data_IF_696920823748
#
_entry.id   IF_696920823748
#
_cell.length_a   1.000
_cell.length_b   1.000
_cell.length_c   1.000
_cell.angle_alpha   90.00
_cell.angle_beta   90.00
_cell.angle_gamma   90.00
#
_symmetry.space_group_name_H-M   'P 1'
#
loop_
_entity.id
_entity.type
_entity.pdbx_description
1 polymer ?
#
# COMPACT_ATOMS: atom_id res chain seq x y z
N UNK A 1 54.64 17.39 16.28
CA UNK A 1 53.36 17.69 16.13
C UNK A 1 53.20 16.87 15.53
N UNK A 2 52.44 15.20 15.80
CA UNK A 2 51.98 14.13 15.63
C UNK A 2 51.05 13.96 14.55
N UNK A 3 50.99 13.55 13.13
CA UNK A 3 50.54 13.08 11.94
C UNK A 3 49.46 11.84 12.31
N UNK A 4 48.30 11.85 12.62
CA UNK A 4 47.26 10.85 12.93
C UNK A 4 46.87 10.17 11.72
N UNK A 5 47.21 9.33 10.84
CA UNK A 5 46.69 8.21 9.85
C UNK A 5 45.69 7.40 11.17
N UNK A 6 44.40 8.45 10.04
CA UNK A 6 43.47 7.02 10.84
C UNK A 6 42.93 6.08 9.35
N UNK A 7 43.55 4.77 9.63
CA UNK A 7 43.34 4.06 8.95
C UNK A 7 41.64 3.39 9.17
N UNK A 8 41.25 3.99 7.85
CA UNK A 8 39.46 3.46 8.20
C UNK A 8 39.55 1.67 7.71
N UNK A 9 39.37 0.64 9.12
CA UNK A 9 38.98 -0.29 8.71
C UNK A 9 37.55 -0.75 8.09
N UNK A 10 37.68 -0.74 6.48
CA UNK A 10 36.56 -1.35 6.14
C UNK A 10 36.05 -2.61 6.62
N UNK A 11 35.06 -2.40 6.99
CA UNK A 11 34.57 -4.24 7.67
C UNK A 11 33.86 -4.33 6.26
N UNK A 12 34.52 -5.29 4.84
CA UNK A 12 34.02 -6.01 4.08
C UNK A 12 33.48 -6.70 4.91
N UNK A 13 31.67 -6.34 5.18
CA UNK A 13 30.51 -7.74 5.48
C UNK A 13 31.04 -8.56 4.37
N UNK A 14 31.36 -9.70 4.03
CA UNK A 14 31.05 -10.85 2.83
C UNK A 14 29.77 -10.64 1.96
N UNK A 15 29.67 -9.80 1.33
CA UNK A 15 28.88 -9.79 -0.12
C UNK A 15 28.80 -11.30 -0.18
N UNK A 16 27.89 -12.29 0.31
CA UNK A 16 27.80 -13.72 -0.51
C UNK A 16 27.54 -13.46 -1.92
N UNK A 17 28.08 -13.95 -2.80
CA UNK A 17 27.87 -13.67 -3.81
C UNK A 17 26.46 -13.88 -5.07
N UNK A 18 26.20 -12.32 -5.21
CA UNK A 18 24.63 -12.48 -5.66
C UNK A 18 25.04 -13.29 -6.65
N UNK A 19 23.86 -14.29 -7.35
CA UNK A 19 23.93 -14.89 -8.39
C UNK A 19 23.33 -14.28 -9.53
N UNK A 20 23.72 -13.77 -10.40
CA UNK A 20 23.23 -13.22 -11.33
C UNK A 20 21.91 -13.65 -12.12
N UNK A 21 20.44 -13.40 -12.53
CA UNK A 21 19.16 -14.48 -13.34
C UNK A 21 18.77 -14.65 -12.18
N UNK A 22 19.02 -14.52 -10.88
CA UNK A 22 17.53 -14.84 -9.53
C UNK A 22 17.81 -13.84 -8.82
N UNK A 23 16.34 -13.95 -8.51
CA UNK A 23 16.27 -13.11 -6.62
C UNK A 23 17.06 -13.63 -5.37
N UNK A 24 17.90 -12.66 -5.07
CA UNK A 24 18.53 -12.59 -3.79
C UNK A 24 17.74 -12.33 -2.54
N UNK A 25 17.50 -12.59 -1.56
CA UNK A 25 16.23 -12.08 -0.58
C UNK A 25 16.45 -12.67 0.81
N UNK A 26 16.93 -12.38 1.61
CA UNK A 26 16.76 -10.50 1.90
C UNK A 26 18.63 -10.33 1.68
N UNK A 27 19.01 -9.49 1.23
CA UNK A 27 20.22 -8.29 1.10
C UNK A 27 20.08 -7.43 2.68
N UNK A 28 20.56 -8.04 3.28
CA UNK A 28 20.50 -6.57 4.86
C UNK A 28 21.37 -5.21 4.26
N UNK A 29 21.40 -4.10 4.57
CA UNK A 29 21.76 -2.99 4.49
C UNK A 29 23.45 -2.78 5.40
N UNK A 30 24.19 -2.49 4.68
CA UNK A 30 25.85 -2.33 5.45
C UNK A 30 25.14 -1.22 6.54
N UNK A 31 24.52 0.09 6.72
CA UNK A 31 24.56 1.00 7.74
C UNK A 31 23.37 0.52 8.68
N UNK A 32 22.47 -0.34 8.23
CA UNK A 32 21.60 -0.40 9.35
C UNK A 32 21.07 -2.21 9.24
N UNK A 33 20.90 -2.82 9.80
CA UNK A 33 21.09 -4.50 10.12
C UNK A 33 19.47 -4.87 9.97
N UNK A 34 18.83 -3.95 10.44
CA UNK A 34 17.39 -3.88 10.39
C UNK A 34 16.45 -3.55 8.70
N UNK A 35 17.43 -2.97 8.09
CA UNK A 35 16.78 -3.28 6.79
C UNK A 35 17.58 -3.88 6.19
N UNK A 36 16.51 -4.21 4.88
CA UNK A 36 17.15 -5.07 3.65
C UNK A 36 16.35 -4.81 2.62
N UNK A 37 16.34 -5.93 1.66
CA UNK A 37 15.13 -5.74 0.67
C UNK A 37 16.00 -6.95 -0.70
N UNK A 38 14.80 -7.70 -1.19
CA UNK A 38 15.15 -8.33 -2.59
C UNK A 38 15.88 -7.57 -3.69
N UNK A 39 17.05 -8.33 -3.97
CA UNK A 39 17.49 -7.58 -5.30
C UNK A 39 17.50 -9.08 -6.34
N UNK A 40 17.73 -8.42 -7.49
CA UNK A 40 17.61 -9.02 -9.15
C UNK A 40 18.80 -8.38 -9.79
N UNK A 41 19.86 -9.33 -10.16
CA UNK A 41 21.05 -8.77 -10.95
C UNK A 41 20.11 -9.60 -12.66
N UNK A 42 20.28 -8.81 -13.17
CA UNK A 42 20.14 -9.47 -14.88
C UNK A 42 21.68 -10.55 -14.94
N UNK A 43 20.88 -11.41 -15.65
CA UNK A 43 21.80 -13.03 -15.88
C UNK A 43 23.47 -12.53 -16.79
N UNK A 44 23.29 -11.29 -17.38
CA UNK A 44 24.28 -10.69 -17.96
C UNK A 44 25.03 -10.01 -17.07
N UNK A 45 24.86 -9.67 -15.96
CA UNK A 45 25.70 -8.45 -14.88
C UNK A 45 26.79 -8.62 -14.55
N UNK A 46 27.52 -7.57 -14.58
CA UNK A 46 29.04 -7.24 -15.01
C UNK A 46 28.94 -6.15 -14.23
N UNK A 47 30.20 -5.86 -13.51
CA UNK A 47 30.79 -4.24 -12.28
C UNK A 47 31.66 -3.70 -13.58
N UNK A 48 31.76 -3.81 -14.77
CA UNK A 48 32.69 -3.21 -15.76
C UNK A 48 32.19 -2.31 -16.57
N UNK A 49 30.67 -2.55 -16.72
CA UNK A 49 29.95 -1.36 -17.18
C UNK A 49 28.80 -0.75 -16.23
N UNK A 50 28.02 0.58 -15.91
CA UNK A 50 26.86 0.91 -15.70
C UNK A 50 25.52 0.49 -16.02
N UNK A 51 24.70 0.13 -14.70
CA UNK A 51 23.45 -0.90 -15.13
C UNK A 51 22.57 0.57 -14.44
N UNK A 52 21.09 0.37 -15.57
CA UNK A 52 19.31 0.84 -15.08
C UNK A 52 19.11 0.22 -13.58
N UNK A 53 18.58 0.68 -13.00
CA UNK A 53 18.08 0.46 -11.52
C UNK A 53 16.44 0.98 -11.44
N UNK A 54 15.94 -0.12 -11.14
CA UNK A 54 14.51 0.10 -10.52
C UNK A 54 14.32 -0.01 -9.54
N UNK A 55 14.31 0.78 -8.29
CA UNK A 55 13.40 0.90 -6.86
C UNK A 55 12.54 0.47 -6.87
N UNK A 56 11.67 -0.53 -5.67
CA UNK A 56 10.07 -1.04 -6.14
C UNK A 56 9.96 -1.22 -4.52
N UNK A 57 8.51 -0.13 -4.65
CA UNK A 57 8.45 0.12 -3.00
C UNK A 57 6.89 -1.07 -2.75
N UNK A 58 6.76 -1.75 -2.17
CA UNK A 58 5.33 -2.89 -1.77
C UNK A 58 4.34 -1.93 -0.68
N UNK A 59 3.00 -1.71 -0.49
CA UNK A 59 2.43 -1.09 0.70
C UNK A 59 2.81 -2.02 1.25
N UNK A 60 2.83 -3.31 1.42
CA UNK A 60 3.29 -4.44 2.82
C UNK A 60 4.89 -4.60 3.08
N UNK A 61 5.53 -4.17 2.36
CA UNK A 61 6.81 -4.37 2.39
C UNK A 61 7.31 -5.61 1.91
N UNK A 62 6.95 -6.24 1.00
CA UNK A 62 6.79 -7.57 0.34
C UNK A 62 8.26 -7.63 -0.87
N UNK A 63 8.89 -7.24 -0.80
CA UNK A 63 9.79 -7.25 -1.36
C UNK A 63 10.18 -8.02 -2.48
N UNK A 64 10.50 -9.47 -1.95
CA UNK A 64 10.76 -10.58 -2.92
C UNK A 64 9.57 -10.49 -4.59
N UNK A 65 8.25 -10.75 -3.72
CA UNK A 65 6.86 -10.43 -4.48
C UNK A 65 7.00 -9.08 -5.46
N UNK A 66 7.25 -8.25 -4.87
CA UNK A 66 7.79 -6.76 -5.95
C UNK A 66 8.71 -6.87 -6.57
N UNK A 67 10.03 -7.36 -6.52
CA UNK A 67 11.28 -8.25 -7.63
C UNK A 67 10.64 -8.82 -8.14
N UNK A 68 9.29 -9.95 -8.19
CA UNK A 68 9.28 -10.69 -8.95
C UNK A 68 8.27 -10.08 -9.76
N UNK A 69 7.30 -9.53 -10.04
CA UNK A 69 7.00 -8.82 -10.70
C UNK A 69 7.40 -8.10 -11.92
N UNK A 70 9.11 -7.33 -11.91
CA UNK A 70 9.76 -6.72 -12.95
C UNK A 70 11.08 -7.64 -13.35
N UNK A 71 11.26 -8.87 -12.74
CA UNK A 71 12.35 -9.89 -13.03
C UNK A 71 12.40 -10.21 -14.61
N UNK A 72 11.07 -10.54 -14.99
CA UNK A 72 11.27 -11.23 -16.70
C UNK A 72 11.94 -9.67 -17.78
N UNK A 73 10.87 -8.42 -17.25
CA UNK A 73 11.39 -6.96 -17.59
C UNK A 73 12.59 -6.59 -17.70
N UNK A 74 13.22 -7.07 -16.46
CA UNK A 74 14.62 -6.33 -15.90
C UNK A 74 15.77 -7.19 -16.51
N UNK A 75 15.32 -8.66 -17.05
CA UNK A 75 16.39 -9.87 -17.74
C UNK A 75 16.86 -9.21 -18.84
N UNK A 76 14.96 -8.56 -19.17
CA UNK A 76 15.07 -8.36 -21.02
C UNK A 76 16.24 -6.59 -21.45
N UNK A 77 15.71 -6.47 -20.75
CA UNK A 77 16.16 -4.64 -20.25
C UNK A 77 17.58 -4.24 -20.28
N UNK A 78 17.66 -5.08 -18.97
CA UNK A 78 19.05 -4.77 -18.23
C UNK A 78 19.35 -4.10 -17.04
N UNK A 79 17.86 -4.56 -16.54
CA UNK A 79 17.80 -3.71 -15.17
C UNK A 79 18.04 -4.30 -13.69
N UNK A 80 19.23 -3.35 -12.90
CA UNK A 80 18.94 -4.35 -11.68
C UNK A 80 17.46 -3.51 -10.88
N UNK A 81 17.05 -4.57 -10.35
CA UNK A 81 15.74 -4.62 -9.38
C UNK A 81 15.86 -4.68 -7.89
N UNK A 82 15.40 -4.06 -7.08
CA UNK A 82 15.77 -3.53 -5.80
C UNK A 82 14.77 -3.20 -5.03
N UNK A 83 13.78 -4.28 -4.00
CA UNK A 83 12.83 -4.16 -4.09
C UNK A 83 13.09 -4.00 -2.12
N UNK A 84 12.19 -3.01 -1.60
CA UNK A 84 12.49 -2.89 -0.15
C UNK A 84 11.62 -4.33 0.79
N UNK A 85 12.40 -4.44 1.75
CA UNK A 85 11.35 -5.54 2.84
C UNK A 85 10.77 -4.56 3.93
N UNK A 86 11.40 -3.35 3.93
CA UNK A 86 11.08 -3.12 5.00
C UNK A 86 9.85 -1.28 4.80
N UNK A 87 10.19 -1.23 3.69
CA UNK A 87 9.17 -0.01 3.51
C UNK A 87 7.52 0.06 3.36
N UNK A 88 7.03 0.32 3.85
CA UNK A 88 4.93 0.07 4.19
C UNK A 88 4.43 0.97 3.97
N UNK A 89 3.16 0.95 4.41
CA UNK A 89 2.40 1.92 4.77
C UNK A 89 2.51 1.97 5.91
N UNK A 90 1.65 2.83 6.96
CA UNK A 90 1.90 3.32 8.08
C UNK A 90 2.60 4.43 8.85
N UNK A 91 3.76 4.79 9.14
CA UNK A 91 3.97 5.81 9.90
C UNK A 91 5.66 6.22 8.47
N UNK A 92 4.83 7.63 8.18
CA UNK A 92 5.70 7.81 7.03
C UNK A 92 6.73 8.44 6.87
N UNK A 93 7.62 8.55 8.42
CA UNK A 93 9.00 8.42 8.81
C UNK A 93 9.85 7.50 8.30
N UNK A 94 9.50 6.62 8.52
CA UNK A 94 10.04 4.83 8.93
C UNK A 94 9.96 4.47 7.14
N UNK A 95 8.74 4.55 7.12
CA UNK A 95 8.84 4.05 5.35
C UNK A 95 10.04 4.84 4.41
N UNK A 96 10.00 6.26 4.39
CA UNK A 96 11.06 7.15 3.64
C UNK A 96 12.32 6.61 4.14
N UNK A 97 12.63 6.73 5.28
CA UNK A 97 13.86 6.12 6.34
C UNK A 97 14.17 4.76 5.46
N UNK A 98 13.58 3.39 5.52
CA UNK A 98 13.37 2.13 4.65
C UNK A 98 14.24 2.56 3.35
N UNK A 99 13.35 3.27 2.53
CA UNK A 99 13.52 3.42 0.97
C UNK A 99 14.82 4.25 0.92
N UNK A 100 15.30 5.40 1.09
CA UNK A 100 16.41 5.78 1.54
C UNK A 100 17.20 4.80 1.94
N UNK A 101 17.30 4.57 3.00
CA UNK A 101 18.33 3.24 3.26
C UNK A 101 18.54 1.83 2.49
N UNK A 102 18.00 1.43 2.01
CA UNK A 102 18.25 0.38 0.69
C UNK A 102 18.40 1.06 -0.22
N UNK A 103 18.26 2.53 -0.76
CA UNK A 103 18.75 2.77 -2.34
C UNK A 103 20.84 3.35 -1.52
N UNK A 104 20.71 3.87 -0.66
CA UNK A 104 22.05 4.36 -0.96
C UNK A 104 23.32 2.99 -0.57
N UNK A 105 22.40 2.19 0.14
CA UNK A 105 23.29 0.94 0.16
C UNK A 105 23.10 0.32 -1.21
N UNK A 106 22.61 -0.01 -2.09
CA UNK A 106 22.23 -0.44 -3.82
C UNK A 106 23.17 0.31 -4.22
N UNK A 107 23.36 1.84 -4.54
CA UNK A 107 24.40 3.20 -4.94
C UNK A 107 25.60 2.86 -4.48
N UNK A 108 25.95 1.90 -3.24
CA UNK A 108 27.45 1.70 -2.85
C UNK A 108 27.92 0.78 -2.91
N UNK A 109 27.07 -0.45 -4.02
CA UNK A 109 27.32 -2.03 -3.90
C UNK A 109 27.69 -2.30 -5.58
N UNK A 110 26.87 -1.25 -5.97
CA UNK A 110 26.40 -1.60 -7.76
C UNK A 110 26.38 -0.40 -8.56
N UNK A 111 27.25 -1.04 -9.81
CA UNK A 111 27.90 0.05 -11.01
C UNK A 111 26.27 0.35 -11.19
N UNK A 112 26.10 1.15 -10.77
CA UNK A 112 24.62 2.01 -11.84
C UNK A 112 24.87 3.26 -12.30
N UNK A 113 24.13 3.88 -13.11
CA UNK A 113 24.40 4.86 -14.30
C UNK A 113 23.12 5.49 -13.54
N UNK A 114 23.55 6.43 -13.06
CA UNK A 114 23.27 7.70 -12.45
C UNK A 114 22.11 8.48 -13.16
N UNK A 115 21.99 8.53 -14.67
CA UNK A 115 20.99 9.00 -15.22
C UNK A 115 19.99 7.88 -15.75
N UNK A 116 20.02 6.72 -15.30
CA UNK A 116 18.79 6.17 -15.28
C UNK A 116 18.49 5.08 -14.09
N UNK A 117 17.97 6.00 -13.47
CA UNK A 117 17.50 5.71 -11.91
C UNK A 117 15.69 6.03 -12.32
N UNK A 118 14.88 4.92 -12.10
CA UNK A 118 14.04 4.67 -11.77
C UNK A 118 13.40 4.34 -10.68
N UNK A 119 12.26 4.63 -10.10
CA UNK A 119 10.99 3.86 -8.84
C UNK A 119 9.75 3.18 -9.38
N UNK A 120 9.81 2.31 -8.73
CA UNK A 120 8.22 1.60 -9.33
C UNK A 120 7.61 1.44 -7.63
N UNK A 121 6.02 1.16 -7.65
CA UNK A 121 5.56 0.64 -6.49
C UNK A 121 3.68 0.53 -6.78
N UNK A 122 3.61 -0.49 -5.42
CA UNK A 122 1.62 -0.56 -5.79
C UNK A 122 1.47 0.25 -4.74
N UNK A 123 -0.06 0.79 -4.69
CA UNK A 123 -1.14 1.59 -4.24
C UNK A 123 -0.33 2.95 -3.56
N UNK A 124 -0.26 2.32 -1.89
CA UNK A 124 0.65 3.17 -1.00
C UNK A 124 2.51 3.70 -1.14
N UNK A 125 2.61 2.09 -1.82
CA UNK A 125 4.45 2.28 -2.81
C UNK A 125 4.27 2.93 -3.57
N UNK A 126 3.28 2.87 -4.70
CA UNK A 126 3.35 4.00 -5.53
C UNK A 126 3.58 5.20 -5.32
N UNK A 127 3.09 5.50 -4.19
CA UNK A 127 2.69 6.80 -3.58
C UNK A 127 4.23 7.12 -3.23
N UNK A 128 5.05 6.48 -2.57
CA UNK A 128 6.56 6.13 -1.81
C UNK A 128 6.93 6.28 -2.93
N UNK A 129 7.08 5.61 -4.55
CA UNK A 129 7.84 5.85 -5.68
C UNK A 129 8.07 7.29 -5.94
N UNK A 130 6.52 7.73 -5.84
CA UNK A 130 6.07 9.04 -6.63
C UNK A 130 6.93 10.22 -5.58
N UNK A 131 7.01 10.14 -4.77
CA UNK A 131 7.46 10.60 -3.25
C UNK A 131 8.90 10.81 -3.86
N UNK A 132 9.64 9.56 -3.53
CA UNK A 132 11.15 9.54 -4.24
C UNK A 132 11.60 10.23 -5.69
N UNK A 133 10.62 9.70 -6.01
CA UNK A 133 10.92 10.58 -8.02
C UNK A 133 10.86 12.35 -8.02
N UNK A 134 9.85 12.66 -6.91
CA UNK A 134 9.12 14.38 -6.52
C UNK A 134 10.64 14.64 -5.90
N UNK A 135 11.26 14.07 -4.51
CA UNK A 135 12.46 14.34 -3.35
C UNK A 135 13.69 14.35 -4.61
N UNK A 136 13.95 13.55 -5.76
CA UNK A 136 14.94 13.30 -6.58
C UNK A 136 14.79 13.41 -7.81
N UNK A 137 13.95 14.64 -8.33
CA UNK A 137 13.70 14.70 -9.41
C UNK A 137 14.70 15.19 -10.32
N UNK A 138 15.74 15.63 -9.87
CA UNK A 138 17.02 15.72 -10.74
C UNK A 138 17.90 14.16 -11.08
N UNK A 139 17.06 13.33 -10.41
CA UNK A 139 17.78 11.86 -10.64
C UNK A 139 16.93 10.47 -10.79
N UNK A 140 15.64 10.95 -10.82
CA UNK A 140 14.87 9.53 -11.00
C UNK A 140 14.21 10.32 -12.29
N UNK A 141 14.65 9.38 -13.64
CA UNK A 141 13.80 10.11 -14.70
C UNK A 141 12.78 9.51 -14.74
N UNK A 142 11.63 7.88 -14.14
CA UNK A 142 10.64 8.06 -14.27
C UNK A 142 10.11 7.36 -13.52
N UNK A 143 9.09 7.17 -13.05
CA UNK A 143 8.47 6.32 -12.35
C UNK A 143 7.44 5.39 -12.86
N UNK A 144 7.33 4.19 -12.17
CA UNK A 144 5.78 3.09 -12.91
C UNK A 144 5.16 2.80 -11.30
N UNK A 145 3.72 3.39 -11.65
CA UNK A 145 3.05 3.77 -10.41
C UNK A 145 1.87 2.59 -10.79
N UNK A 146 1.67 1.69 -9.62
CA UNK A 146 0.67 0.89 -9.77
C UNK A 146 -0.42 1.13 -9.20
N UNK A 147 -1.91 0.95 -9.53
CA UNK A 147 -2.84 0.93 -8.87
C UNK A 147 -2.84 2.72 -7.73
N UNK A 148 -1.94 3.58 -7.84
CA UNK A 148 -2.38 4.97 -7.83
C UNK A 148 -1.64 5.80 -8.49
N UNK A 149 -2.17 7.10 -7.71
CA UNK A 149 -1.91 8.30 -8.81
C UNK A 149 -0.43 8.99 -8.10
N UNK A 150 -0.69 10.09 -8.20
CA UNK A 150 1.17 11.17 -7.45
C UNK A 150 0.56 10.90 -5.99
N UNK A 151 2.09 11.19 -5.00
CA UNK A 151 1.66 11.52 -3.62
C UNK A 151 0.78 12.70 -3.33
N UNK A 152 -0.19 12.23 -2.52
CA UNK A 152 -1.26 12.98 -1.57
C UNK A 152 -0.82 14.55 -1.07
N UNK A 153 -1.40 15.31 -1.84
CA UNK A 153 -1.79 16.68 -0.76
C UNK A 153 0.08 17.15 -1.98
N UNK A 154 0.18 16.61 -2.79
CA UNK A 154 0.84 17.44 -4.10
C UNK A 154 0.80 18.64 -4.34
N UNK A 155 1.60 20.28 -4.13
CA UNK A 155 1.20 21.68 -4.78
C UNK A 155 0.79 21.13 -5.94
N UNK A 156 -0.03 22.29 -6.78
CA UNK A 156 -0.09 22.32 -8.33
C UNK A 156 1.13 22.62 -8.41
N UNK A 157 1.91 23.32 -8.19
CA UNK A 157 3.00 23.80 -8.77
C UNK A 157 4.30 22.59 -8.85
N UNK A 158 4.24 21.68 -7.96
CA UNK A 158 5.10 20.83 -7.74
C UNK A 158 4.79 19.68 -8.73
N UNK A 159 3.61 20.01 -9.07
CA UNK A 159 3.27 18.59 -10.06
C UNK A 159 4.21 18.84 -11.30
N UNK A 160 4.26 19.95 -11.86
CA UNK A 160 5.22 20.89 -13.11
C UNK A 160 6.35 20.17 -13.00
N UNK A 161 7.36 19.79 -11.65
CA UNK A 161 8.36 19.74 -11.59
C UNK A 161 8.43 17.76 -11.29
N UNK A 162 7.46 17.02 -11.84
CA UNK A 162 7.58 15.56 -11.58
C UNK A 162 8.55 14.87 -12.57
N UNK A 163 9.31 14.14 -12.26
CA UNK A 163 9.37 12.83 -13.41
C UNK A 163 8.45 12.78 -14.49
N UNK A 164 9.00 11.83 -15.22
CA UNK A 164 7.69 11.19 -16.70
C UNK A 164 7.48 10.03 -15.64
N UNK A 165 6.04 9.38 -15.74
CA UNK A 165 5.45 8.40 -15.28
C UNK A 165 4.43 7.51 -16.07
N UNK A 166 5.16 6.39 -15.70
CA UNK A 166 4.44 5.21 -16.22
C UNK A 166 3.19 4.70 -15.39
N UNK A 167 1.81 4.61 -15.63
CA UNK A 167 1.19 4.50 -14.82
C UNK A 167 0.47 3.27 -15.51
N UNK A 168 -0.18 2.06 -14.20
CA UNK A 168 -0.69 0.81 -14.41
C UNK A 168 -1.89 1.05 -13.61
N UNK A 169 -3.13 0.43 -13.97
CA UNK A 169 -4.45 0.19 -13.56
C UNK A 169 -4.95 -1.03 -13.82
N UNK A 170 -5.61 -1.70 -12.89
CA UNK A 170 -6.74 -2.67 -12.88
C UNK A 170 -7.86 -1.55 -13.32
N UNK A 171 -8.72 -2.09 -14.14
CA UNK A 171 -10.08 -2.18 -15.00
C UNK A 171 -11.30 -2.22 -13.84
N UNK A 172 -11.17 -2.70 -12.58
CA UNK A 172 -12.00 -3.20 -11.53
C UNK A 172 -11.46 -2.29 -10.45
N UNK A 173 -10.24 -1.21 -10.36
CA UNK A 173 -9.25 -0.60 -9.41
C UNK A 173 -10.21 -0.02 -8.73
N UNK A 174 -10.30 0.84 -7.55
CA UNK A 174 -11.28 1.77 -7.14
C UNK A 174 -10.35 2.88 -6.96
N UNK A 175 -9.21 3.03 -7.34
CA UNK A 175 -7.59 4.22 -7.69
C UNK A 175 -8.02 4.08 -9.18
N UNK A 176 -8.74 3.94 -10.28
CA UNK A 176 -9.11 3.69 -11.32
C UNK A 176 -9.00 5.07 -11.77
N UNK A 177 -9.06 6.03 -11.12
CA UNK A 177 -9.77 7.73 -11.32
C UNK A 177 -8.73 8.34 -10.85
N UNK A 178 -8.30 7.91 -9.73
CA UNK A 178 -6.91 8.65 -9.10
C UNK A 178 -5.84 8.24 -10.08
N UNK A 179 -5.48 7.45 -10.93
CA UNK A 179 -4.67 7.06 -11.78
C UNK A 179 -4.82 8.03 -13.17
N UNK A 180 -6.11 7.66 -14.00
CA UNK A 180 -6.21 8.09 -14.67
C UNK A 180 -6.57 9.67 -14.76
N UNK A 181 -6.95 10.61 -13.50
CA UNK A 181 -6.94 12.05 -13.44
C UNK A 181 -5.26 12.44 -13.25
N UNK A 182 -4.40 11.91 -11.78
CA UNK A 182 -2.79 11.86 -12.00
C UNK A 182 -2.23 11.86 -13.51
N UNK A 183 -2.33 10.81 -14.25
CA UNK A 183 -1.96 10.87 -15.80
C UNK A 183 -2.52 12.08 -16.86
N UNK A 184 -3.39 12.81 -16.70
CA UNK A 184 -3.92 13.95 -16.66
C UNK A 184 -3.70 15.09 -16.63
N UNK A 185 -3.32 15.22 -15.47
CA UNK A 185 -2.79 16.07 -14.51
C UNK A 185 -1.01 16.54 -14.64
N UNK A 186 -0.56 15.85 -15.16
CA UNK A 186 1.07 15.44 -15.33
C UNK A 186 1.09 16.60 -16.24
N UNK A 187 2.25 16.82 -16.64
CA UNK A 187 2.93 17.47 -17.53
C UNK A 187 4.31 16.70 -18.58
N UNK A 188 5.03 16.35 -17.47
CA UNK A 188 5.71 15.48 -17.95
C UNK A 188 5.11 14.29 -18.78
N UNK A 189 6.22 13.65 -19.69
CA UNK A 189 5.96 13.04 -20.27
C UNK A 189 5.04 11.56 -19.37
N UNK A 190 3.55 10.98 -20.28
CA UNK A 190 2.58 10.23 -19.23
C UNK A 190 2.44 8.88 -20.23
N UNK A 191 2.41 7.65 -19.69
CA UNK A 191 1.71 6.40 -19.83
C UNK A 191 1.05 5.58 -18.98
N UNK A 192 -0.56 5.29 -19.94
CA UNK A 192 -1.30 4.20 -18.97
C UNK A 192 -1.78 3.46 -19.22
N UNK A 193 -1.31 1.99 -18.79
CA UNK A 193 -1.93 0.70 -19.16
C UNK A 193 -2.98 0.40 -18.08
N UNK A 194 -4.33 0.45 -18.43
CA UNK A 194 -5.33 -0.27 -18.14
C UNK A 194 -5.27 -1.94 -18.69
N UNK A 195 -5.95 -2.92 -17.59
CA UNK A 195 -5.35 -4.40 -17.36
C UNK A 195 -7.05 -4.90 -16.90
N UNK A 196 -7.03 -5.89 -17.51
CA UNK A 196 -8.68 -6.81 -16.60
C UNK A 196 -7.93 -7.07 -15.36
N UNK A 197 -8.66 -6.53 -14.43
CA UNK A 197 -7.82 -6.65 -12.94
C UNK A 197 -8.17 -5.79 -11.85
N UNK A 198 -8.46 -6.19 -10.57
CA UNK A 198 -8.74 -5.17 -8.88
C UNK A 198 -7.49 -4.41 -8.86
N UNK A 199 -7.67 -4.10 -8.09
CA UNK A 199 -6.42 -3.29 -7.22
C UNK A 199 -5.15 -4.37 -6.48
N UNK A 200 -4.43 -4.48 -7.89
CA UNK A 200 -3.68 -5.36 -7.20
C UNK A 200 -2.20 -5.23 -8.47
N UNK A 201 -0.73 -5.99 -8.15
CA UNK A 201 0.35 -5.46 -9.04
C UNK A 201 -0.12 -5.75 -10.30
N UNK A 202 -0.05 -4.50 -11.43
CA UNK A 202 0.35 -5.47 -12.63
C UNK A 202 0.69 -6.58 -13.18
N UNK A 203 -0.09 -7.28 -13.95
CA UNK A 203 0.42 -8.89 -14.82
C UNK A 203 1.63 -8.35 -15.56
N UNK A 204 2.88 -9.57 -15.81
CA UNK A 204 4.07 -9.05 -16.31
C UNK A 204 3.94 -8.63 -17.50
N UNK A 205 3.15 -8.77 -18.52
CA UNK A 205 3.16 -7.63 -19.94
C UNK A 205 2.65 -6.61 -19.63
N UNK A 206 2.19 -6.16 -18.66
CA UNK A 206 1.94 -4.98 -18.51
C UNK A 206 3.18 -3.99 -17.46
N UNK A 207 3.88 -5.02 -16.83
CA UNK A 207 5.28 -4.54 -15.95
C UNK A 207 6.07 -4.62 -17.31
N UNK A 208 6.43 -5.51 -18.45
CA UNK A 208 6.84 -5.63 -19.29
C UNK A 208 7.16 -4.29 -20.20
N UNK A 209 5.84 -3.87 -20.65
CA UNK A 209 5.57 -3.09 -21.15
C UNK A 209 5.87 -0.89 -20.43
N UNK A 210 5.70 -1.19 -19.20
CA UNK A 210 6.43 -0.25 -18.25
C UNK A 210 8.18 0.08 -18.15
N UNK A 211 8.91 -1.10 -18.40
CA UNK A 211 10.34 -1.13 -18.11
C UNK A 211 10.41 -0.96 -19.60
N UNK A 212 9.61 -1.75 -20.87
CA UNK A 212 9.91 -0.76 -22.29
C UNK A 212 10.21 0.40 -22.60
N UNK A 213 8.84 0.76 -21.66
CA UNK A 213 8.77 2.20 -22.05
C UNK A 213 10.02 3.19 -21.25
N UNK A 214 10.59 2.69 -20.53
CA UNK A 214 11.79 3.73 -19.80
C UNK A 214 12.87 3.55 -20.53
N UNK A 215 12.85 2.43 -20.47
CA UNK A 215 14.09 1.53 -21.70
C UNK A 215 13.79 2.66 -22.84
N UNK A 216 13.29 2.85 -23.57
CA UNK A 216 12.73 3.90 -24.50
C UNK A 216 13.08 5.40 -23.96
N UNK A 217 13.73 5.65 -22.85
CA UNK A 217 13.82 7.00 -22.62
C UNK A 217 12.50 7.68 -21.76
N UNK A 218 11.66 7.16 -21.56
CA UNK A 218 10.45 7.79 -21.04
C UNK A 218 9.74 8.99 -21.70
N UNK A 219 9.72 8.95 -22.94
CA UNK A 219 9.38 10.39 -23.92
C UNK A 219 8.10 10.04 -24.41
N UNK A 220 7.35 9.16 -24.38
CA UNK A 220 6.20 8.63 -25.17
C UNK A 220 4.97 9.44 -24.30
N UNK A 221 3.75 9.99 -24.89
CA UNK A 221 2.66 10.42 -23.60
C UNK A 221 1.32 9.31 -24.13
N UNK A 222 0.82 8.17 -23.99
CA UNK A 222 -0.61 7.63 -23.92
C UNK A 222 -1.09 8.03 -22.59
N UNK A 223 -2.29 8.55 -22.86
CA UNK A 223 -3.17 9.14 -22.03
C UNK A 223 -4.32 9.09 -22.36
N UNK A 224 -5.65 8.32 -21.59
CA UNK A 224 -6.76 8.15 -22.26
C UNK A 224 -7.63 9.46 -21.84
N UNK A 225 -8.27 9.94 -22.80
CA UNK A 225 -9.01 11.16 -22.84
C UNK A 225 -10.30 10.74 -21.95
N UNK A 226 -11.25 12.23 -21.45
CA UNK A 226 -12.30 11.96 -20.24
C UNK A 226 -13.35 11.43 -21.60
N UNK A 227 -14.11 10.31 -21.17
CA UNK A 227 -15.25 10.25 -22.05
C UNK A 227 -16.68 10.53 -21.24
N UNK A 228 -17.78 10.70 -21.91
CA UNK A 228 -18.93 10.56 -21.15
C UNK A 228 -19.34 9.00 -20.83
N UNK A 229 -18.79 7.77 -20.97
CA UNK A 229 -18.95 6.77 -20.31
C UNK A 229 -18.32 7.02 -18.75
N UNK A 230 -16.99 7.19 -18.87
CA UNK A 230 -16.17 7.53 -17.73
C UNK A 230 -16.63 8.46 -16.75
N UNK A 231 -17.16 9.52 -16.85
CA UNK A 231 -18.00 10.71 -16.47
C UNK A 231 -19.05 9.87 -15.50
N UNK A 232 -20.18 9.07 -16.38
CA UNK A 232 -21.00 8.85 -15.90
C UNK A 232 -20.63 7.50 -14.81
N UNK A 233 -19.72 6.58 -15.04
CA UNK A 233 -18.95 5.55 -13.96
C UNK A 233 -18.48 6.26 -12.74
N UNK A 234 -18.22 7.43 -13.43
CA UNK A 234 -17.90 8.26 -11.65
C UNK A 234 -18.51 8.83 -11.40
N UNK A 235 -19.50 9.50 -11.34
CA UNK A 235 -20.81 10.03 -10.19
C UNK A 235 -21.48 8.55 -9.89
N UNK A 236 -21.92 7.80 -10.50
CA UNK A 236 -22.33 6.16 -10.20
C UNK A 236 -21.59 5.55 -9.21
N UNK A 237 -20.03 5.83 -9.44
CA UNK A 237 -19.53 5.35 -8.00
C UNK A 237 -19.26 6.04 -6.64
N UNK A 238 -19.19 7.22 -7.20
CA UNK A 238 -19.76 8.53 -5.75
C UNK A 238 -21.31 7.84 -5.30
N UNK A 239 -21.98 8.05 -5.69
CA UNK A 239 -23.01 7.43 -5.81
C UNK A 239 -23.20 6.05 -4.51
N UNK A 240 -22.92 5.44 -5.55
CA UNK A 240 -23.14 4.49 -4.30
C UNK A 240 -21.77 4.16 -2.83
N UNK A 241 -20.58 4.67 -3.24
CA UNK A 241 -20.18 4.87 -1.94
C UNK A 241 -20.83 5.82 -0.79
N UNK A 242 -21.53 7.11 -1.15
CA UNK A 242 -21.85 8.09 -0.46
C UNK A 242 -22.77 7.51 0.77
N UNK A 243 -23.89 6.18 1.17
CA UNK A 243 -24.37 5.67 1.98
C UNK A 243 -23.47 5.96 3.32
N UNK A 244 -22.54 4.74 3.02
CA UNK A 244 -21.48 4.33 3.82
C UNK A 244 -20.54 5.47 4.75
N UNK A 245 -19.75 5.95 3.53
CA UNK A 245 -19.34 7.25 4.16
C UNK A 245 -20.05 8.54 5.37
N UNK A 246 -21.47 8.59 4.86
CA UNK A 246 -22.15 9.77 5.32
C UNK A 246 -22.34 9.04 6.79
N UNK A 247 -22.83 7.77 7.15
CA UNK A 247 -22.86 7.19 8.41
C UNK A 247 -21.14 6.83 9.10
N UNK A 248 -20.34 6.83 8.47
CA UNK A 248 -19.07 7.21 9.27
C UNK A 248 -18.75 8.41 9.30
N UNK A 249 -19.33 9.42 8.62
CA UNK A 249 -19.07 10.68 8.84
C UNK A 249 -20.28 11.16 10.08
N UNK A 250 -21.25 10.63 10.36
CA UNK A 250 -21.97 10.51 11.27
C UNK A 250 -21.09 9.98 12.84
N UNK A 251 -20.68 9.22 12.36
CA UNK A 251 -19.83 8.29 13.39
C UNK A 251 -19.18 8.83 14.50
N UNK A 252 -18.04 9.97 12.91
CA UNK A 252 -17.23 10.22 13.62
C UNK A 252 -17.09 11.83 14.28
N UNK A 253 -18.34 12.47 13.77
CA UNK A 253 -18.58 14.06 14.28
C UNK A 253 -20.30 13.83 14.49
N UNK A 254 -20.39 13.20 15.79
CA UNK A 254 -21.96 13.06 15.86
C UNK A 254 -23.00 14.49 16.02
N UNK A 255 -21.47 15.56 16.49
CA UNK A 255 -22.24 16.54 17.27
C UNK A 255 -22.65 17.68 15.03
N UNK A 256 -21.70 17.15 14.15
CA UNK A 256 -22.21 18.30 13.11
C UNK A 256 -23.17 17.93 12.29
N UNK A 257 -23.79 16.63 12.68
CA UNK A 257 -25.21 16.07 11.94
C UNK A 257 -26.22 16.09 12.50
N UNK A 258 -26.16 17.26 13.68
CA UNK A 258 -27.68 17.37 14.61
C UNK A 258 -28.53 18.31 13.40
N UNK A 259 -29.39 18.37 13.82
CA UNK A 259 -30.64 19.19 13.15
C UNK A 259 -30.15 20.70 14.78
N UNK A 260 -30.79 21.72 13.36
CA UNK A 260 -30.13 23.67 14.25
C UNK A 260 -31.00 23.45 15.56
N UNK A 261 -31.91 22.62 15.84
CA UNK A 261 -32.81 22.59 17.42
C UNK A 261 -32.04 22.03 18.22
N UNK A 262 -31.04 21.01 18.35
CA UNK A 262 -30.34 20.32 19.20
C UNK A 262 -28.82 20.77 18.93
N UNK A 263 -28.42 21.84 18.55
CA UNK A 263 -26.70 22.41 18.33
C UNK A 263 -26.67 23.12 19.44
N UNK A 264 -25.93 22.38 19.99
CA UNK A 264 -25.36 22.92 22.07
C UNK A 264 -26.00 22.27 22.80
N UNK A 265 -26.77 21.46 22.99
CA UNK A 265 -26.98 19.74 24.02
C UNK A 265 -25.36 18.82 23.65
N UNK A 266 -25.12 19.19 25.10
CA UNK A 266 -23.69 17.80 25.11
C UNK A 266 -24.55 16.62 24.95
N UNK A 267 -24.08 16.02 23.54
CA UNK A 267 -24.23 14.43 24.04
C UNK A 267 -23.16 13.77 23.38
N UNK A 268 -22.45 13.63 23.73
CA UNK A 268 -21.27 12.47 24.01
C UNK A 268 -21.83 11.47 23.81
N UNK A 269 -22.55 10.52 23.57
CA UNK A 269 -23.41 9.60 23.72
C UNK A 269 -22.55 8.48 23.24
N UNK A 270 -22.31 7.62 23.45
CA UNK A 270 -21.57 6.45 22.63
C UNK A 270 -22.39 5.75 21.93
N UNK A 271 -23.95 5.80 22.44
CA UNK A 271 -25.00 5.04 22.07
C UNK A 271 -25.34 5.72 20.50
N UNK A 272 -25.28 7.07 19.95
CA UNK A 272 -25.34 7.63 19.01
C UNK A 272 -24.53 7.16 18.00
N UNK A 273 -22.88 7.03 18.22
CA UNK A 273 -21.98 6.86 17.61
C UNK A 273 -21.69 5.35 17.70
N UNK A 274 -22.40 4.18 18.06
CA UNK A 274 -22.26 2.85 17.57
C UNK A 274 -23.52 2.63 16.79
N UNK A 275 -24.30 3.71 16.78
CA UNK A 275 -25.81 3.40 16.13
C UNK A 275 -24.82 3.60 14.78
N UNK A 276 -24.62 4.60 14.72
CA UNK A 276 -24.08 5.15 12.96
C UNK A 276 -22.51 4.06 12.51
N UNK A 277 -22.07 3.27 13.11
CA UNK A 277 -21.35 2.76 12.87
C UNK A 277 -22.13 1.14 12.50
N UNK A 278 -23.33 1.05 13.18
CA UNK A 278 -24.26 0.20 12.83
C UNK A 278 -24.99 0.58 11.49
N UNK A 279 -25.53 1.17 11.02
CA UNK A 279 -25.75 1.99 9.64
C UNK A 279 -24.93 1.67 8.81
N UNK A 280 -23.40 2.05 8.88
CA UNK A 280 -22.62 2.13 8.06
C UNK A 280 -22.04 0.91 7.59
N UNK A 281 -21.73 -0.43 8.76
CA UNK A 281 -22.44 -1.76 8.53
C UNK A 281 -22.93 -2.32 7.68
N UNK A 282 -24.44 -1.97 7.74
CA UNK A 282 -25.36 -2.39 7.18
C UNK A 282 -25.56 -1.50 5.58
N UNK A 283 -25.07 -0.22 5.27
CA UNK A 283 -24.73 0.10 3.76
C UNK A 283 -23.28 -0.78 4.01
N UNK A 284 -22.61 -0.87 3.95
CA UNK A 284 -21.73 -1.81 3.46
C UNK A 284 -21.85 -3.47 2.70
N UNK A 285 -22.59 -3.84 4.11
CA UNK A 285 -22.85 -5.08 3.48
C UNK A 285 -24.07 -5.12 2.42
N UNK A 286 -24.69 -4.54 2.18
CA UNK A 286 -25.96 -3.99 1.04
C UNK A 286 -24.97 -3.84 -0.31
N UNK A 287 -23.69 -2.86 -0.32
CA UNK A 287 -22.66 -2.23 -1.09
C UNK A 287 -22.36 -3.84 -1.69
N UNK A 288 -21.96 -4.42 -0.89
CA UNK A 288 -21.36 -6.13 -1.19
C UNK A 288 -22.27 -6.67 -1.67
N UNK A 289 -24.00 -6.98 -1.81
CA UNK A 289 -24.91 -7.56 -1.59
C UNK A 289 -25.12 -7.31 -2.85
N UNK A 290 -24.95 -6.07 -3.63
CA UNK A 290 -25.17 -5.48 -5.02
C UNK A 290 -24.14 -6.02 -5.74
N UNK A 291 -23.19 -5.51 -4.93
CA UNK A 291 -21.76 -5.57 -6.47
C UNK A 291 -22.11 -7.58 -6.89
N UNK A 292 -22.60 -8.37 -5.58
CA UNK A 292 -22.45 -9.87 -5.73
C UNK A 292 -23.45 -10.07 -7.07
N UNK A 293 -24.66 -9.81 -7.19
CA UNK A 293 -25.50 -9.99 -7.63
C UNK A 293 -25.30 -9.05 -9.09
N UNK A 294 -24.49 -8.04 -9.61
CA UNK A 294 -24.36 -7.68 -10.56
C UNK A 294 -23.17 -8.48 -12.09
N UNK A 295 -23.99 -7.69 -13.37
CA UNK A 295 -22.95 -8.21 -14.38
C UNK A 295 -22.57 -7.42 -15.46
N UNK A 296 -21.97 -7.43 -16.39
CA UNK A 296 -22.12 -6.28 -17.37
C UNK A 296 -21.06 -5.29 -17.02
N UNK A 297 -21.30 -4.16 -17.69
CA UNK A 297 -21.14 -2.80 -17.02
C UNK A 297 -21.27 -2.25 -15.66
N UNK A 298 -22.34 -2.72 -15.21
CA UNK A 298 -22.82 -2.64 -13.96
C UNK A 298 -21.49 -2.79 -12.56
N UNK A 299 -20.88 -4.24 -13.41
CA UNK A 299 -20.31 -4.93 -12.61
C UNK A 299 -18.88 -3.78 -12.05
N UNK A 300 -18.15 -3.10 -13.36
CA UNK A 300 -16.98 -2.48 -12.94
C UNK A 300 -17.28 -1.38 -11.73
N UNK A 301 -18.25 -0.46 -12.24
CA UNK A 301 -18.58 0.10 -11.03
C UNK A 301 -19.13 0.17 -9.57
N UNK A 302 -19.77 -1.28 -9.38
CA UNK A 302 -19.97 -1.95 -8.24
C UNK A 302 -18.30 -2.57 -7.35
N UNK A 303 -17.49 -3.00 -8.07
CA UNK A 303 -16.35 -3.72 -7.62
C UNK A 303 -15.75 -2.17 -7.11
N UNK A 304 -15.43 -0.78 -7.79
CA UNK A 304 -14.57 0.12 -7.99
C UNK A 304 -15.40 0.71 -6.28
N UNK A 305 -16.59 0.89 -6.77
CA UNK A 305 -17.75 1.40 -5.42
C UNK A 305 -17.29 1.09 -4.23
N UNK A 306 -17.33 -0.90 -4.03
CA UNK A 306 -17.35 -1.89 -3.21
C UNK A 306 -15.82 -1.70 -2.29
N UNK A 307 -14.99 -1.46 -3.36
CA UNK A 307 -13.65 -1.52 -3.18
C UNK A 307 -12.84 -0.27 -2.38
N UNK A 308 -13.38 1.48 -2.75
CA UNK A 308 -13.42 2.30 -2.48
C UNK A 308 -14.06 2.48 -0.93
N UNK A 309 -15.03 2.10 -0.88
CA UNK A 309 -15.86 1.96 0.43
C UNK A 309 -14.68 0.92 1.58
N UNK A 310 -14.50 -0.06 1.00
CA UNK A 310 -13.33 -0.48 2.10
C UNK A 310 -12.36 -0.26 2.02
N UNK A 311 -11.45 0.32 1.11
CA UNK A 311 -10.34 0.77 1.07
C UNK A 311 -10.13 1.92 2.56
N UNK A 312 -11.27 2.96 1.85
CA UNK A 312 -11.51 4.26 2.72
C UNK A 312 -11.74 3.53 4.57
N UNK A 313 -12.33 2.79 4.26
CA UNK A 313 -12.78 2.28 6.36
C UNK A 313 -11.70 2.08 6.73
N UNK A 314 -10.86 1.14 5.74
CA UNK A 314 -10.02 0.19 6.49
C UNK A 314 -8.86 0.76 6.74
N UNK A 315 -8.34 1.35 6.22
CA UNK A 315 -7.23 2.67 5.87
C UNK A 315 -7.55 4.01 7.15
N UNK A 316 -9.02 4.05 7.30
CA UNK A 316 -9.10 5.25 8.25
C UNK A 316 -9.17 4.23 9.65
N UNK A 317 -9.60 2.62 9.93
CA UNK A 317 -8.80 2.07 10.72
C UNK A 317 -7.29 2.20 11.42
N UNK A 318 -6.49 2.43 10.47
CA UNK A 318 -5.12 2.58 10.30
C UNK A 318 -5.11 3.22 11.12
N UNK A 319 -5.17 4.72 10.68
CA UNK A 319 -4.99 5.87 11.42
C UNK A 319 -5.97 5.92 12.58
N UNK A 320 -6.73 5.30 13.03
CA UNK A 320 -7.22 5.31 14.39
C UNK A 320 -6.34 4.97 15.41
N UNK A 321 -5.78 3.56 14.79
CA UNK A 321 -4.49 2.66 15.83
C UNK A 321 -3.52 3.93 15.93
N UNK A 322 -2.72 4.60 15.06
CA UNK A 322 -1.83 5.18 14.97
C UNK A 322 -2.08 6.58 15.81
N UNK A 323 -3.20 6.77 15.96
CA UNK A 323 -3.71 8.31 16.72
C UNK A 323 -4.15 7.15 18.01
N UNK A 324 -3.73 6.32 18.10
CA UNK A 324 -3.84 5.34 19.98
C UNK A 324 -5.09 5.68 20.27
N UNK A 325 -6.48 5.89 19.17
CA UNK A 325 -7.44 5.78 19.40
C UNK A 325 -8.04 3.93 18.49
N UNK A 326 -7.95 3.05 19.31
CA UNK A 326 -7.61 0.88 19.31
C UNK A 326 -9.51 1.03 19.34
N UNK A 327 -10.29 1.60 20.17
CA UNK A 327 -11.45 1.12 20.01
C UNK A 327 -12.24 1.74 18.79
N UNK A 328 -11.73 2.81 18.72
CA UNK A 328 -12.55 3.18 17.01
C UNK A 328 -12.12 2.69 16.08
N UNK A 329 -10.87 2.10 15.80
CA UNK A 329 -9.68 1.31 14.85
C UNK A 329 -11.02 0.02 14.47
N UNK A 330 -11.47 -0.48 16.20
CA UNK A 330 -12.23 -1.67 15.73
C UNK A 330 -13.40 -1.60 15.13
N UNK A 331 -14.27 -0.73 15.46
CA UNK A 331 -15.09 -0.05 14.77
C UNK A 331 -15.02 0.21 13.37
N UNK A 332 -14.43 0.94 12.46
CA UNK A 332 -13.82 1.07 11.56
C UNK A 332 -13.34 -1.09 10.39
N UNK A 333 -12.69 -1.10 11.23
CA UNK A 333 -12.63 -2.77 10.64
C UNK A 333 -13.64 -3.37 10.78
N UNK A 334 -14.69 -3.44 11.49
CA UNK A 334 -15.59 -4.41 10.95
C UNK A 334 -16.40 -3.63 10.06
N UNK A 335 -16.73 -2.50 10.13
CA UNK A 335 -17.59 -2.15 8.90
C UNK A 335 -16.60 -2.40 7.81
N UNK A 336 -15.39 -2.48 7.62
CA UNK A 336 -14.44 -2.70 6.55
C UNK A 336 -14.86 -4.03 6.22
N UNK A 337 -15.33 -4.73 7.38
CA UNK A 337 -15.42 -6.47 7.21
C UNK A 337 -16.52 -6.73 6.78
N UNK A 338 -17.31 -5.87 6.73
CA UNK A 338 -19.05 -6.25 6.01
C UNK A 338 -19.14 -6.07 4.81
N UNK A 339 -17.91 -5.57 4.04
CA UNK A 339 -17.72 -5.26 2.33
C UNK A 339 -17.20 -6.40 1.98
N UNK A 340 -16.21 -7.66 2.62
CA UNK A 340 -15.61 -8.53 2.08
C UNK A 340 -15.90 -9.80 2.44
N UNK A 341 -15.69 -10.45 2.00
CA UNK A 341 -15.98 -12.29 2.29
C UNK A 341 -15.22 -12.48 3.65
N UNK A 342 -16.15 -13.22 4.61
CA UNK A 342 -15.00 -13.44 5.83
C UNK A 342 -14.10 -13.61 5.99
N UNK A 343 -12.90 -12.84 6.12
CA UNK A 343 -11.83 -12.60 6.22
C UNK A 343 -10.97 -13.11 7.32
N UNK A 344 -9.69 -13.69 7.88
CA UNK A 344 -9.40 -14.61 9.07
C UNK A 344 -8.40 -13.43 9.46
N UNK A 345 -7.56 -13.06 8.86
CA UNK A 345 -6.77 -12.07 9.12
C UNK A 345 -7.23 -10.28 9.44
N UNK A 346 -8.29 -9.89 8.58
CA UNK A 346 -9.04 -8.34 9.08
C UNK A 346 -10.00 -8.91 10.68
N UNK A 347 -10.38 -10.19 10.74
CA UNK A 347 -10.70 -10.44 12.19
C UNK A 347 -10.10 -10.48 13.13
N UNK A 348 -8.82 -10.87 12.79
CA UNK A 348 -7.53 -11.16 13.93
C UNK A 348 -6.88 -9.51 13.94
N UNK A 349 -7.00 -8.58 12.77
CA UNK A 349 -6.75 -7.40 13.43
C UNK A 349 -7.83 -6.53 14.08
N UNK A 350 -9.25 -6.54 14.08
CA UNK A 350 -10.07 -6.36 14.76
C UNK A 350 -10.12 -6.98 16.48
N UNK A 351 -9.71 -7.93 16.53
CA UNK A 351 -9.69 -8.65 17.98
C UNK A 351 -8.27 -8.08 18.43
N UNK A 352 -7.22 -7.73 17.57
CA UNK A 352 -6.12 -6.88 18.07
C UNK A 352 -6.22 -5.63 18.45
N UNK A 353 -7.19 -5.02 17.79
CA UNK A 353 -8.15 -3.31 17.74
C UNK A 353 -8.38 -3.55 19.19
N UNK A 354 -8.97 -4.60 19.39
CA UNK A 354 -10.43 -4.57 21.04
C UNK A 354 -9.47 -5.07 21.67
N UNK A 355 -8.09 -6.14 21.72
CA UNK A 355 -7.18 -6.12 22.67
C UNK A 355 -6.26 -4.79 23.19
N UNK A 356 -5.99 -3.59 22.20
CA UNK A 356 -5.62 -2.89 22.22
C UNK A 356 -6.73 -1.51 22.93
N UNK A 357 -7.80 -1.88 22.86
CA UNK A 357 -9.06 -0.92 23.65
C UNK A 357 -9.21 -1.30 25.11
N UNK A 358 -8.44 -2.52 25.57
CA UNK A 358 -8.49 -3.25 26.70
C UNK A 358 -10.20 -4.06 26.63
N UNK A 359 -11.09 -3.94 25.36
CA UNK A 359 -11.89 -4.76 25.46
C UNK A 359 -11.70 -6.44 25.51
N UNK A 360 -11.13 -6.92 26.45
CA UNK A 360 -11.02 -8.36 26.57
C UNK A 360 -11.60 -9.05 26.23
N UNK A 361 -13.34 -9.23 26.38
CA UNK A 361 -14.43 -9.94 26.05
C UNK A 361 -14.63 -10.36 24.59
N UNK A 362 -14.61 -8.87 24.19
CA UNK A 362 -14.89 -8.35 22.14
C UNK A 362 -13.35 -9.65 21.67
N UNK A 363 -12.29 -8.81 22.15
CA UNK A 363 -10.90 -9.15 21.67
C UNK A 363 -10.72 -10.90 21.57
N UNK A 364 -11.20 -11.40 22.47
CA UNK A 364 -11.09 -13.10 22.78
C UNK A 364 -11.90 -13.78 22.03
N UNK A 365 -13.48 -13.42 21.75
CA UNK A 365 -14.90 -13.56 21.08
C UNK A 365 -13.90 -13.27 19.49
N UNK A 366 -13.47 -12.07 19.00
CA UNK A 366 -12.96 -11.91 17.60
C UNK A 366 -11.82 -12.95 17.11
N UNK A 367 -10.74 -12.98 18.07
CA UNK A 367 -9.94 -13.92 17.96
C UNK A 367 -10.33 -15.34 17.87
N UNK A 368 -11.09 -16.17 18.76
CA UNK A 368 -12.05 -17.35 18.52
C UNK A 368 -12.38 -17.53 16.79
N UNK A 369 -12.50 -16.17 16.36
CA UNK A 369 -13.86 -16.03 15.47
C UNK A 369 -13.11 -16.25 13.79
N UNK A 370 -11.62 -15.42 14.03
CA UNK A 370 -10.27 -15.07 13.47
C UNK A 370 -9.85 -16.74 13.13
N UNK A 371 -9.47 -17.54 14.12
CA UNK A 371 -9.59 -18.80 14.47
C UNK A 371 -10.08 -19.81 13.25
N UNK A 372 -11.62 -19.57 13.63
CA UNK A 372 -12.72 -20.58 12.66
C UNK A 372 -12.89 -20.13 11.32
N UNK A 373 -12.47 -19.03 10.83
CA UNK A 373 -11.97 -18.33 9.68
C UNK A 373 -11.25 -18.85 9.07
N UNK A 374 -10.20 -19.50 9.75
CA UNK A 374 -8.60 -20.36 9.52
C UNK A 374 -7.35 -19.52 9.66
N UNK A 375 -7.48 -18.81 10.48
CA UNK A 375 -6.29 -17.63 11.43
C UNK A 375 -5.48 -18.88 11.66
N UNK A 376 -4.01 -18.93 12.02
CA UNK A 376 -3.33 -19.66 12.14
C UNK A 376 -1.67 -19.32 12.13
N UNK A 377 -1.66 -17.98 12.07
CA UNK A 377 -0.30 -17.70 12.37
C UNK A 377 -0.20 -17.31 14.18
N UNK A 378 0.46 -18.49 14.79
CA UNK A 378 0.94 -18.53 16.49
C UNK A 378 2.03 -17.66 16.27
N UNK A 379 2.66 -17.21 15.47
CA UNK A 379 3.78 -16.23 15.21
C UNK A 379 3.64 -14.76 15.46
N UNK A 380 2.07 -14.74 14.56
CA UNK A 380 1.55 -13.05 14.48
C UNK A 380 1.42 -12.82 16.09
N UNK A 381 0.45 -13.59 16.44
CA UNK A 381 -0.41 -13.63 17.80
C UNK A 381 0.96 -13.69 18.65
N UNK A 382 2.12 -14.47 18.81
CA UNK A 382 2.39 -14.25 20.27
C UNK A 382 3.45 -12.70 19.97
N UNK A 383 4.26 -12.44 18.40
CA UNK A 383 4.45 -11.03 19.00
C UNK A 383 3.72 -9.73 19.10
N UNK A 384 2.35 -9.65 19.11
CA UNK A 384 1.24 -8.93 19.05
C UNK A 384 1.35 -8.79 20.91
N UNK A 385 1.86 -7.35 20.91
CA UNK A 385 1.75 -6.93 22.60
C UNK A 385 0.20 -6.22 22.70
N UNK A 386 -0.54 -6.21 22.00
CA UNK A 386 -1.80 -5.95 22.93
C UNK A 386 -2.75 -7.12 23.09
N UNK A 387 -2.52 -8.02 23.29
CA UNK A 387 -2.65 -9.41 24.22
C UNK A 387 -1.87 -9.62 24.99
N UNK A 388 -1.10 -8.91 25.70
CA UNK A 388 0.04 -9.25 27.07
C UNK A 388 -0.53 -9.21 27.73
N UNK A 389 -2.03 -8.40 28.16
CA UNK A 389 -2.68 -8.44 29.51
C UNK A 389 -3.39 -9.56 29.57
N UNK A 390 -3.79 -10.70 28.61
CA UNK A 390 -4.45 -11.97 28.54
C UNK A 390 -3.76 -12.50 28.29
N UNK A 391 -2.80 -13.03 28.00
CA UNK A 391 -1.31 -14.29 28.23
C UNK A 391 -1.59 -15.35 29.43
N UNK A 392 -2.23 -14.44 30.15
CA UNK A 392 -2.16 -15.87 31.51
C UNK A 392 -3.53 -16.71 31.39
N UNK A 393 -4.59 -15.75 30.67
CA UNK A 393 -6.27 -16.73 30.56
C UNK A 393 -5.96 -17.86 29.89
N UNK A 394 -6.96 -18.73 30.30
CA UNK A 394 -7.29 -19.91 30.23
C UNK A 394 -7.81 -20.26 28.78
N UNK A 395 -8.55 -19.02 28.93
CA UNK A 395 -9.35 -18.95 27.07
C UNK A 395 -8.65 -18.53 25.61
N UNK A 396 -7.76 -17.38 26.32
CA UNK A 396 -6.75 -17.18 25.32
C UNK A 396 -5.70 -18.50 25.03
N UNK A 397 -5.49 -19.50 26.13
CA UNK A 397 -4.74 -20.80 25.53
C UNK A 397 -5.56 -22.18 25.25
N UNK A 398 -6.67 -21.53 25.04
CA UNK A 398 -7.52 -22.74 24.88
C UNK A 398 -7.26 -22.38 23.04
N UNK A 399 -7.95 -20.49 22.72
CA UNK A 399 -7.89 -20.27 21.29
C UNK A 399 -6.20 -20.81 20.71
N UNK A 400 -5.33 -20.76 21.47
CA UNK A 400 -3.85 -20.86 20.63
C UNK A 400 -4.28 -22.21 20.15
N UNK A 401 -4.26 -23.37 21.49
CA UNK A 401 -4.62 -24.58 20.92
C UNK A 401 -5.29 -25.43 19.79
N UNK A 402 -6.51 -24.29 19.94
CA UNK A 402 -7.22 -24.39 19.01
C UNK A 402 -6.72 -23.96 17.11
N UNK A 403 -5.53 -23.27 17.28
CA UNK A 403 -4.77 -22.74 15.94
C UNK A 403 -3.78 -23.81 15.87
N UNK A 404 -3.46 -25.02 16.11
CA UNK A 404 -2.39 -26.26 15.93
C UNK A 404 -3.24 -27.42 15.04
#
# INVERSE_FOLDING_TARGET
MLLRLFTFLAIAGSLAAQQPGAITDPIVTAKDAKQSYALYLPSTYTRDRQWPVLFVFDPGAQGKQAAEVFRAAAEKYGYIVAASNNSRNGQRREQAVAALGMMEDVQQRFALDGKRIYTAGFSGGARMAGLVGFLCRDCVRAVIACGAGFPDHLPDDKKKALPAYFFTVGQYDFNYFDVVDSARALQSPAAVAVFDGGHQWAPPEVAMRAVAWTAAGAKDRDVPPVTPAETAQRRRQEELVRPVMSALARAAHPEATRPPERLGESSDDPADAEQSFGDARGEMAALRKKRTEATGDDLVVLRRALGQAYADTYETGQARELEGKPALAASYYEVAAAGIAPNPYLTYHIASAQAAAHQKKKALAALRRAVELGFHDSGALASDKNFDSMRGSSELRAIVEAMR
#
